data_IF_314856813271
#
_entry.id   IF_314856813271
#
_cell.length_a   1.000
_cell.length_b   1.000
_cell.length_c   1.000
_cell.angle_alpha   90.00
_cell.angle_beta   90.00
_cell.angle_gamma   90.00
#
_symmetry.space_group_name_H-M   'P 1'
#
loop_
_entity.id
_entity.type
_entity.pdbx_description
1 polymer ?
#
# COMPACT_ATOMS: atom_id res chain seq x y z
N UNK A 1 36.02 9.80 31.92
CA UNK A 1 37.43 9.62 30.71
C UNK A 1 36.06 8.64 29.78
N UNK A 2 36.19 8.97 28.51
CA UNK A 2 35.37 8.03 27.55
C UNK A 2 35.86 6.44 26.89
N UNK A 3 35.32 5.52 27.41
CA UNK A 3 35.23 4.23 27.04
C UNK A 3 35.55 4.10 25.74
N UNK A 4 36.07 2.93 25.28
CA UNK A 4 35.98 2.84 24.13
C UNK A 4 34.70 1.70 23.53
N UNK A 5 33.81 1.38 24.31
CA UNK A 5 32.66 0.84 24.08
C UNK A 5 31.85 2.11 23.69
N UNK A 6 32.00 3.02 24.36
CA UNK A 6 31.08 4.47 24.01
C UNK A 6 31.02 5.04 22.77
N UNK A 7 32.60 4.47 22.04
CA UNK A 7 33.21 5.13 20.75
C UNK A 7 32.24 4.33 19.68
N UNK A 8 32.54 3.02 20.47
CA UNK A 8 32.42 1.62 18.98
C UNK A 8 30.96 2.07 18.76
N UNK A 9 29.95 2.16 19.95
CA UNK A 9 28.57 2.48 20.20
C UNK A 9 28.14 3.59 18.96
N UNK A 10 28.69 5.26 19.20
CA UNK A 10 28.57 6.51 18.74
C UNK A 10 29.07 6.24 17.06
N UNK A 11 29.99 5.42 17.12
CA UNK A 11 30.18 5.30 15.13
C UNK A 11 29.42 3.90 15.06
N UNK A 12 28.95 3.18 15.58
CA UNK A 12 27.99 1.97 14.61
C UNK A 12 26.70 2.76 14.57
N UNK A 13 25.93 3.63 15.66
CA UNK A 13 25.11 4.17 15.43
C UNK A 13 25.23 5.21 13.84
N UNK A 14 26.27 5.64 13.41
CA UNK A 14 26.70 6.34 12.73
C UNK A 14 26.47 5.84 11.13
N UNK A 15 26.80 4.69 11.45
CA UNK A 15 27.71 3.57 9.99
C UNK A 15 26.88 3.69 8.96
N UNK A 16 25.33 2.96 9.20
CA UNK A 16 24.46 3.27 7.82
C UNK A 16 24.31 4.45 7.44
N UNK A 17 24.13 5.78 8.12
CA UNK A 17 23.40 6.91 7.59
C UNK A 17 24.50 8.24 7.01
N UNK A 18 26.10 7.55 7.75
CA UNK A 18 26.93 8.38 7.08
C UNK A 18 27.94 7.80 6.61
N UNK A 19 28.71 6.68 7.09
CA UNK A 19 29.69 6.49 6.95
C UNK A 19 30.26 5.23 5.63
N UNK A 20 28.90 4.69 5.53
CA UNK A 20 29.29 3.42 4.46
C UNK A 20 28.65 4.06 3.51
N UNK A 21 27.76 5.26 2.98
CA UNK A 21 27.15 5.83 1.87
C UNK A 21 28.41 6.39 1.13
N UNK A 22 29.62 7.27 2.45
CA UNK A 22 30.50 7.79 1.91
C UNK A 22 31.48 7.04 0.92
N UNK A 23 31.52 5.68 1.36
CA UNK A 23 32.47 5.02 0.65
C UNK A 23 32.27 4.61 -0.71
N UNK A 24 31.29 5.13 -1.15
CA UNK A 24 30.53 5.16 -2.99
C UNK A 24 30.85 6.68 -3.48
N UNK A 25 31.21 7.92 -2.52
CA UNK A 25 31.64 8.94 -2.94
C UNK A 25 33.17 8.95 -3.58
N UNK A 26 33.50 9.58 -4.55
CA UNK A 26 34.82 10.09 -5.09
C UNK A 26 35.72 10.35 -4.07
N UNK A 27 35.62 11.75 -3.12
CA UNK A 27 35.66 12.24 -2.57
C UNK A 27 34.88 11.73 -0.48
N UNK A 28 35.92 11.68 0.22
CA UNK A 28 35.41 11.40 1.17
C UNK A 28 34.92 12.54 2.02
N UNK A 29 33.68 12.85 2.28
CA UNK A 29 33.21 13.88 3.28
C UNK A 29 33.32 13.99 4.93
N UNK A 30 34.04 12.38 5.22
CA UNK A 30 34.49 11.88 6.72
C UNK A 30 35.21 11.63 6.81
N UNK A 31 36.58 11.33 6.11
CA UNK A 31 37.65 10.70 6.22
C UNK A 31 38.41 12.30 5.41
N UNK A 32 40.06 12.20 6.50
CA UNK A 32 40.66 11.17 7.80
C UNK A 32 39.27 11.85 8.85
N UNK A 33 38.89 10.93 10.09
CA UNK A 33 38.11 11.12 10.79
C UNK A 33 38.87 11.19 12.09
N UNK A 34 38.72 12.18 12.65
CA UNK A 34 39.18 12.41 14.20
C UNK A 34 38.07 12.51 15.52
N UNK A 35 38.07 11.27 16.36
CA UNK A 35 37.22 11.20 17.17
C UNK A 35 37.96 12.07 18.70
N UNK A 36 37.92 13.13 19.23
CA UNK A 36 38.14 13.47 20.60
C UNK A 36 37.77 12.84 21.70
N UNK A 37 38.90 12.12 22.86
CA UNK A 37 38.47 11.62 23.54
C UNK A 37 38.56 12.73 24.88
N UNK A 38 37.78 12.42 26.17
CA UNK A 38 37.84 13.39 27.45
C UNK A 38 38.67 13.00 27.98
N UNK A 39 39.64 13.37 28.42
CA UNK A 39 40.73 13.04 29.33
C UNK A 39 40.53 12.77 30.65
N UNK A 40 41.02 12.33 32.05
CA UNK A 40 40.09 12.45 32.98
C UNK A 40 40.39 13.81 34.18
N UNK A 41 39.51 14.14 34.69
CA UNK A 41 40.15 15.06 35.58
C UNK A 41 41.19 15.09 36.84
N UNK A 42 41.84 15.64 37.14
CA UNK A 42 42.53 15.66 38.33
C UNK A 42 41.79 15.04 39.53
N UNK A 43 40.29 14.95 40.17
CA UNK A 43 39.90 14.68 40.80
C UNK A 43 39.01 12.65 40.66
N UNK A 44 39.04 12.55 39.13
CA UNK A 44 39.07 10.93 38.65
C UNK A 44 40.26 10.39 38.80
N UNK A 45 41.38 10.97 38.59
CA UNK A 45 42.94 10.56 38.86
C UNK A 45 43.05 10.18 40.55
N UNK A 46 42.38 10.92 41.48
CA UNK A 46 43.15 10.90 42.94
C UNK A 46 41.84 9.52 43.56
N UNK A 47 40.70 9.55 42.90
CA UNK A 47 39.24 9.13 43.31
C UNK A 47 39.70 7.59 42.68
N UNK A 48 39.71 7.19 41.28
CA UNK A 48 39.68 5.91 40.83
C UNK A 48 41.26 5.73 39.65
N UNK A 49 42.23 5.78 40.79
CA UNK A 49 43.27 5.56 39.81
C UNK A 49 43.67 4.50 38.69
N UNK A 50 43.15 3.16 39.35
CA UNK A 50 43.19 1.89 38.87
C UNK A 50 41.88 2.29 37.73
N UNK A 51 40.83 2.75 37.89
CA UNK A 51 40.28 2.32 36.32
C UNK A 51 40.72 3.38 35.48
N UNK A 52 41.26 4.50 35.57
CA UNK A 52 42.14 5.17 34.80
C UNK A 52 43.36 4.57 34.01
N UNK A 53 44.04 3.97 35.04
CA UNK A 53 44.98 3.16 34.20
C UNK A 53 44.54 2.13 33.09
N UNK A 54 43.40 1.39 33.64
CA UNK A 54 42.81 0.13 32.72
C UNK A 54 42.42 1.29 31.65
N UNK A 55 41.88 2.14 32.01
CA UNK A 55 41.55 3.41 30.56
C UNK A 55 42.51 3.75 29.37
N UNK A 56 43.73 3.89 30.00
CA UNK A 56 44.93 4.48 29.32
C UNK A 56 45.57 3.06 28.67
N UNK A 57 45.44 2.04 29.82
CA UNK A 57 45.61 0.47 28.77
C UNK A 57 44.93 0.01 27.85
N UNK A 58 43.62 0.40 28.12
CA UNK A 58 42.49 -0.07 26.82
C UNK A 58 43.04 0.39 25.24
N UNK A 59 43.55 1.89 25.57
CA UNK A 59 43.89 2.34 24.31
C UNK A 59 45.33 2.23 23.88
N UNK A 60 46.37 2.03 24.82
CA UNK A 60 47.47 1.33 24.13
C UNK A 60 47.79 -0.12 23.46
N UNK A 61 46.59 -0.58 23.92
CA UNK A 61 46.15 -2.26 22.71
C UNK A 61 46.92 -1.85 21.86
N UNK A 62 45.96 -0.49 21.31
CA UNK A 62 45.10 -0.59 20.19
C UNK A 62 46.18 0.27 19.28
N UNK A 63 47.79 0.56 19.82
CA UNK A 63 48.80 0.93 18.78
C UNK A 63 48.84 0.45 17.17
N UNK A 64 48.50 -0.73 17.78
CA UNK A 64 48.79 -1.94 16.47
C UNK A 64 47.89 -2.08 15.27
N UNK A 65 46.83 -1.33 15.92
CA UNK A 65 45.54 -1.47 15.11
C UNK A 65 46.01 -0.19 13.54
N UNK A 66 45.19 -0.52 12.49
CA UNK A 66 45.57 0.08 11.40
C UNK A 66 44.97 1.45 11.40
N UNK A 67 44.62 2.40 12.29
CA UNK A 67 44.41 3.37 13.09
C UNK A 67 45.27 3.98 14.19
N UNK A 68 44.89 5.30 14.15
CA UNK A 68 46.06 6.11 14.86
C UNK A 68 45.42 6.63 16.33
N UNK A 69 46.09 6.54 17.56
CA UNK A 69 45.78 7.04 18.30
C UNK A 69 46.79 8.32 18.66
N UNK A 70 46.74 9.56 19.10
CA UNK A 70 46.86 10.73 19.46
C UNK A 70 47.05 10.96 20.85
N UNK A 71 48.31 11.04 21.71
CA UNK A 71 48.72 10.63 22.59
C UNK A 71 48.86 12.60 23.24
N UNK A 72 48.81 12.84 24.38
CA UNK A 72 48.73 14.18 25.12
C UNK A 72 49.54 13.94 26.42
N UNK A 73 50.79 14.90 26.53
CA UNK A 73 51.70 14.25 28.13
C UNK A 73 50.92 15.60 28.84
N UNK A 74 50.49 15.26 30.25
CA UNK A 74 49.63 16.65 30.71
C UNK A 74 50.61 16.25 31.96
N UNK A 75 50.77 17.08 32.57
CA UNK A 75 51.21 17.69 34.51
C UNK A 75 50.01 17.47 35.01
N UNK A 76 49.90 16.68 35.85
CA UNK A 76 48.72 16.00 37.05
C UNK A 76 49.31 16.27 38.28
N UNK A 77 48.53 16.25 39.31
CA UNK A 77 49.16 16.23 40.23
C UNK A 77 50.02 15.02 40.86
N UNK A 78 49.91 13.64 40.11
CA UNK A 78 50.75 12.33 40.44
C UNK A 78 52.09 12.38 39.16
N UNK A 79 52.42 13.67 38.99
CA UNK A 79 53.69 13.88 37.91
C UNK A 79 52.83 13.69 36.24
N UNK A 80 53.87 13.83 35.42
CA UNK A 80 53.75 13.76 34.23
C UNK A 80 53.52 12.68 32.77
N UNK A 81 51.95 12.65 32.70
CA UNK A 81 51.46 11.52 32.25
C UNK A 81 50.83 11.22 30.99
N UNK A 82 51.06 10.29 29.69
CA UNK A 82 50.46 10.70 28.83
C UNK A 82 48.60 10.01 28.81
N UNK A 83 48.03 10.35 28.19
CA UNK A 83 46.89 10.39 28.02
C UNK A 83 46.25 10.24 26.75
N UNK A 84 45.41 9.31 25.96
CA UNK A 84 44.95 9.34 24.97
C UNK A 84 43.78 10.40 24.42
N UNK A 85 44.62 11.27 23.66
CA UNK A 85 43.49 12.41 22.94
C UNK A 85 42.56 12.50 22.01
N UNK A 86 43.11 11.36 21.10
CA UNK A 86 42.09 11.23 20.12
C UNK A 86 42.16 9.89 19.26
N UNK A 87 41.28 9.79 18.59
CA UNK A 87 41.56 8.61 17.40
C UNK A 87 41.08 9.06 16.35
N UNK A 88 42.54 8.52 15.81
CA UNK A 88 42.44 9.31 13.73
C UNK A 88 42.11 7.74 13.26
N UNK A 89 40.85 7.99 12.02
CA UNK A 89 40.70 6.53 11.00
C UNK A 89 40.95 7.39 9.48
N UNK A 90 41.94 6.92 9.33
CA UNK A 90 42.59 7.57 7.75
C UNK A 90 41.74 6.93 6.86
N UNK A 91 41.11 6.13 6.67
CA UNK A 91 39.66 5.47 5.95
C UNK A 91 38.79 4.86 6.59
N UNK A 92 37.38 4.89 5.64
CA UNK A 92 36.63 3.65 6.48
C UNK A 92 36.83 2.35 6.51
N UNK A 93 37.66 1.66 6.21
CA UNK A 93 38.24 0.68 6.57
C UNK A 93 38.52 0.40 7.60
N UNK A 94 39.61 1.12 7.95
CA UNK A 94 40.06 1.14 9.72
C UNK A 94 39.00 1.41 10.28
N UNK A 95 37.84 2.56 10.30
CA UNK A 95 36.54 2.09 10.89
C UNK A 95 35.59 1.31 10.77
N UNK A 96 35.44 0.56 9.32
CA UNK A 96 34.98 -0.58 10.03
C UNK A 96 35.50 -1.77 10.57
N UNK A 97 36.84 -2.07 10.99
CA UNK A 97 37.63 -2.95 11.48
C UNK A 97 37.54 -2.22 13.20
N UNK A 98 37.82 -1.27 13.07
CA UNK A 98 37.12 -0.72 14.12
C UNK A 98 36.09 -1.23 15.12
N UNK A 99 34.64 -1.07 14.42
CA UNK A 99 33.22 -1.36 14.61
C UNK A 99 33.22 -2.85 14.41
N UNK A 100 33.56 -3.63 13.72
CA UNK A 100 33.50 -4.98 13.30
C UNK A 100 32.40 -5.04 12.07
N UNK A 101 32.51 -4.31 11.07
CA UNK A 101 32.13 -3.77 9.75
C UNK A 101 32.36 -4.25 8.80
N UNK A 102 33.44 -4.69 8.72
CA UNK A 102 34.82 -5.11 7.68
C UNK A 102 33.52 -5.91 6.58
N UNK A 103 32.60 -6.77 7.05
CA UNK A 103 32.37 -7.41 6.23
C UNK A 103 31.01 -7.33 5.57
N UNK A 104 30.28 -6.07 6.21
CA UNK A 104 29.23 -5.33 5.84
C UNK A 104 29.60 -4.08 4.73
N UNK A 105 31.02 -3.80 4.86
CA UNK A 105 31.47 -2.81 3.88
C UNK A 105 31.60 -3.17 2.73
N UNK A 106 32.29 -4.10 2.70
CA UNK A 106 32.73 -5.21 1.78
C UNK A 106 31.35 -5.44 0.51
N UNK A 107 30.92 -5.73 1.18
CA UNK A 107 29.06 -6.56 0.65
C UNK A 107 28.26 -5.27 0.24
N UNK A 108 28.24 -4.22 0.88
CA UNK A 108 27.90 -3.07 0.27
C UNK A 108 28.45 -2.41 -0.72
N UNK A 109 29.69 -2.06 -0.99
CA UNK A 109 30.72 -1.69 -2.00
C UNK A 109 30.69 -2.64 -3.18
N UNK A 110 30.40 -3.93 -2.98
CA UNK A 110 30.43 -4.75 -3.77
C UNK A 110 28.61 -4.74 -4.77
N UNK A 111 28.08 -4.97 -4.05
CA UNK A 111 26.64 -5.03 -4.58
C UNK A 111 25.95 -3.38 -5.28
N UNK A 112 26.68 -2.20 -4.39
CA UNK A 112 26.48 -0.62 -4.93
C UNK A 112 27.50 -0.63 -6.08
N UNK A 113 28.28 -1.31 -6.49
CA UNK A 113 29.11 -1.04 -8.02
C UNK A 113 28.76 -1.73 -8.80
N UNK A 114 28.41 -3.21 -8.44
CA UNK A 114 27.62 -4.19 -9.26
C UNK A 114 26.04 -3.04 -10.05
N UNK A 115 25.40 -2.95 -9.20
CA UNK A 115 24.10 -2.02 -9.54
C UNK A 115 24.22 -0.71 -10.19
N UNK A 116 25.64 0.19 -9.64
CA UNK A 116 26.06 1.02 -10.59
C UNK A 116 26.55 0.79 -11.68
N UNK A 117 27.35 0.18 -11.95
CA UNK A 117 27.67 -0.52 -13.30
C UNK A 117 27.20 -0.56 -14.11
N UNK A 118 25.69 -1.20 -13.99
CA UNK A 118 24.40 -1.98 -14.52
C UNK A 118 23.59 -0.85 -15.09
N UNK A 119 23.35 -0.06 -13.63
CA UNK A 119 22.13 1.30 -13.86
C UNK A 119 22.83 2.50 -13.39
N UNK A 120 23.52 3.15 -13.52
CA UNK A 120 24.64 4.21 -13.22
C UNK A 120 23.24 5.19 -12.61
N UNK A 121 21.85 5.42 -12.97
CA UNK A 121 20.97 6.46 -12.05
C UNK A 121 20.97 5.50 -10.64
N UNK A 122 20.88 4.96 -10.42
CA UNK A 122 20.98 4.01 -8.99
C UNK A 122 21.82 4.42 -7.78
N UNK A 123 22.75 5.25 -8.37
CA UNK A 123 24.34 5.60 -7.36
C UNK A 123 23.64 6.33 -6.15
N UNK A 124 22.60 7.59 -6.29
CA UNK A 124 21.68 8.49 -5.41
C UNK A 124 21.02 7.43 -4.40
N UNK A 125 20.19 6.56 -4.96
CA UNK A 125 19.66 5.30 -4.23
C UNK A 125 20.60 4.43 -3.35
N UNK A 126 21.30 4.10 -3.74
CA UNK A 126 22.51 3.42 -3.19
C UNK A 126 22.98 3.95 -1.99
N UNK A 127 23.45 4.98 -2.23
CA UNK A 127 24.00 6.30 -1.42
C UNK A 127 23.14 6.76 -0.18
N UNK A 128 21.75 7.22 -0.35
CA UNK A 128 20.74 7.14 0.10
C UNK A 128 20.38 5.99 1.21
N UNK A 129 20.23 4.96 1.03
CA UNK A 129 19.40 3.50 1.49
C UNK A 129 20.23 2.54 1.21
N UNK A 130 21.46 2.56 2.09
CA UNK A 130 22.65 1.26 1.96
C UNK A 130 21.65 0.39 2.91
N UNK A 131 21.04 0.36 4.19
CA UNK A 131 20.37 -0.63 4.54
C UNK A 131 19.16 -1.59 3.39
N UNK A 132 18.81 -1.05 2.61
CA UNK A 132 18.02 -1.56 1.42
C UNK A 132 18.97 -2.54 0.77
N UNK A 133 20.28 -1.67 0.32
CA UNK A 133 20.51 -2.49 -0.93
C UNK A 133 21.20 -3.55 0.57
N UNK A 134 21.90 -3.65 1.25
CA UNK A 134 21.71 -5.10 2.20
C UNK A 134 21.29 -5.83 2.71
N UNK A 135 20.09 -5.14 2.76
CA UNK A 135 18.72 -6.22 3.12
C UNK A 135 18.08 -7.29 1.87
N UNK A 136 18.45 -6.33 0.64
CA UNK A 136 17.82 -7.58 -0.31
C UNK A 136 19.60 -7.66 -1.31
N UNK A 137 19.97 -7.80 -0.27
CA UNK A 137 22.00 -9.07 -1.58
C UNK A 137 21.30 -10.03 -2.03
N UNK A 138 20.36 -11.23 -1.23
CA UNK A 138 20.10 -12.32 -2.25
C UNK A 138 19.56 -12.45 -3.28
N UNK A 139 18.66 -11.15 -3.35
CA UNK A 139 17.85 -11.19 -4.68
C UNK A 139 18.11 -10.07 -5.69
N UNK A 140 19.06 -9.28 -5.76
CA UNK A 140 20.07 -8.58 -6.37
C UNK A 140 20.16 -9.55 -7.67
N UNK A 141 20.67 -10.36 -7.77
CA UNK A 141 20.79 -10.91 -9.63
C UNK A 141 19.35 -10.93 -9.60
N UNK A 142 18.41 -11.52 -9.41
CA UNK A 142 17.21 -11.60 -10.20
C UNK A 142 16.39 -10.01 -10.17
N UNK A 143 16.27 -9.24 -9.38
CA UNK A 143 16.00 -7.90 -9.54
C UNK A 143 16.95 -7.22 -10.52
N UNK A 144 18.22 -7.40 -11.11
CA UNK A 144 18.82 -6.72 -11.89
C UNK A 144 18.45 -7.47 -13.41
N UNK A 145 18.46 -8.37 -13.78
CA UNK A 145 17.63 -8.96 -14.47
C UNK A 145 16.40 -8.90 -14.87
N UNK A 146 15.11 -8.88 -13.86
CA UNK A 146 13.97 -8.20 -14.23
C UNK A 146 14.27 -6.45 -14.55
N UNK A 147 14.83 -5.74 -13.80
CA UNK A 147 15.13 -4.13 -14.01
C UNK A 147 15.77 -3.95 -15.83
N UNK A 148 16.54 -4.96 -16.15
CA UNK A 148 17.19 -4.65 -17.73
C UNK A 148 16.25 -5.38 -18.84
N UNK A 149 15.51 -6.45 -18.70
CA UNK A 149 14.42 -6.88 -19.08
C UNK A 149 13.57 -6.15 -19.18
N UNK A 150 12.68 -5.39 -18.30
CA UNK A 150 11.41 -4.44 -18.37
C UNK A 150 12.22 -2.84 -19.50
N UNK A 151 13.42 -2.80 -19.00
CA UNK A 151 14.25 -1.96 -19.93
C UNK A 151 14.34 -2.11 -21.61
N UNK A 152 14.31 -2.91 -21.78
CA UNK A 152 14.15 -3.75 -22.89
C UNK A 152 13.16 -4.04 -23.67
N UNK A 153 12.02 -3.88 -23.09
CA UNK A 153 10.59 -4.18 -23.21
C UNK A 153 9.47 -2.83 -22.33
N UNK A 154 9.77 -2.06 -23.21
CA UNK A 154 8.70 -0.67 -22.96
C UNK A 154 7.49 -1.23 -22.09
N UNK A 155 6.62 -1.45 -22.71
CA UNK A 155 5.27 -1.63 -22.89
C UNK A 155 4.89 -3.27 -23.02
N UNK A 156 5.18 -4.09 -21.77
CA UNK A 156 5.11 -5.80 -22.18
C UNK A 156 3.78 -6.37 -22.07
N UNK A 157 2.53 -5.61 -21.76
CA UNK A 157 1.57 -6.13 -22.48
C UNK A 157 1.06 -7.48 -21.98
N UNK A 158 2.12 -8.11 -20.99
CA UNK A 158 1.78 -9.48 -20.78
C UNK A 158 1.77 -9.64 -19.11
N UNK A 159 1.07 -10.80 -18.15
CA UNK A 159 1.09 -11.21 -17.37
C UNK A 159 2.48 -11.22 -16.40
N UNK A 160 2.81 -10.61 -15.41
CA UNK A 160 4.08 -10.53 -14.42
C UNK A 160 4.58 -12.36 -14.45
N UNK A 161 4.08 -13.06 -14.21
CA UNK A 161 4.57 -14.33 -14.57
C UNK A 161 4.69 -15.02 -15.73
N UNK A 162 4.30 -14.30 -16.93
CA UNK A 162 5.16 -14.46 -18.24
C UNK A 162 6.60 -14.03 -18.57
N UNK A 163 6.67 -12.74 -17.72
CA UNK A 163 8.27 -12.70 -17.81
C UNK A 163 9.09 -13.62 -17.15
N UNK A 164 10.17 -14.19 -18.78
CA UNK A 164 10.83 -15.27 -18.74
C UNK A 164 12.49 -15.21 -17.92
N UNK A 165 12.41 -15.31 -17.05
CA UNK A 165 13.64 -14.93 -15.68
C UNK A 165 13.42 -16.00 -14.75
N UNK A 166 14.56 -16.46 -15.11
CA UNK A 166 14.88 -17.49 -14.06
C UNK A 166 14.82 -17.20 -12.16
N UNK A 167 13.95 -18.27 -11.72
CA UNK A 167 13.57 -17.58 -10.43
C UNK A 167 13.06 -16.87 -9.83
N UNK A 168 11.98 -16.11 -10.91
CA UNK A 168 11.46 -14.87 -10.80
C UNK A 168 9.67 -15.38 -10.96
N UNK A 169 9.41 -15.99 -9.65
CA UNK A 169 7.91 -16.10 -9.48
C UNK A 169 7.31 -15.40 -8.96
N UNK A 170 6.06 -15.29 -8.27
CA UNK A 170 5.07 -14.83 -8.11
C UNK A 170 4.91 -13.94 -6.43
N UNK A 171 5.78 -15.37 -5.94
CA UNK A 171 6.25 -15.33 -4.46
C UNK A 171 7.36 -14.48 -4.33
N UNK A 172 8.86 -14.74 -4.98
CA UNK A 172 9.04 -14.13 -5.36
C UNK A 172 8.91 -12.28 -5.30
N UNK A 173 8.14 -12.37 -6.47
CA UNK A 173 7.79 -10.93 -7.11
C UNK A 173 7.13 -9.81 -5.64
N UNK A 174 6.22 -10.61 -5.21
CA UNK A 174 5.25 -10.52 -4.25
C UNK A 174 6.01 -9.78 -2.50
N UNK A 175 7.17 -10.37 -3.02
CA UNK A 175 8.48 -9.90 -1.45
C UNK A 175 9.00 -8.76 -1.95
N UNK A 176 9.20 -8.44 -3.37
CA UNK A 176 10.04 -7.23 -3.89
C UNK A 176 9.71 -6.05 -4.83
N UNK A 177 8.09 -6.47 -5.05
CA UNK A 177 7.58 -4.92 -5.90
C UNK A 177 8.04 -4.06 -5.07
N UNK A 178 7.98 -3.89 -4.14
CA UNK A 178 8.41 -2.21 -3.37
C UNK A 178 9.92 -1.85 -3.96
N UNK A 179 10.56 -2.85 -3.46
CA UNK A 179 12.03 -2.21 -3.72
C UNK A 179 12.13 -2.55 -5.41
N UNK A 180 11.70 -2.97 -6.26
CA UNK A 180 11.37 -2.47 -7.76
C UNK A 180 11.03 -1.49 -8.39
N UNK A 181 9.41 -1.16 -7.49
CA UNK A 181 9.06 -0.08 -7.82
C UNK A 181 9.88 1.34 -7.58
N UNK A 182 10.85 1.39 -6.57
CA UNK A 182 11.55 2.30 -6.49
C UNK A 182 13.13 1.90 -7.11
N UNK A 183 13.05 1.55 -7.86
CA UNK A 183 14.24 0.99 -8.52
C UNK A 183 14.04 1.39 -10.13
N UNK A 184 12.66 1.23 -10.32
CA UNK A 184 11.82 1.61 -11.82
C UNK A 184 11.74 2.62 -11.81
N UNK A 185 11.14 3.70 -11.00
CA UNK A 185 10.94 4.89 -10.92
C UNK A 185 12.47 5.71 -11.49
N UNK A 186 13.37 5.19 -10.59
CA UNK A 186 14.96 5.82 -11.23
C UNK A 186 15.30 5.86 -12.39
N UNK A 187 14.78 4.66 -13.13
CA UNK A 187 15.58 4.02 -14.21
C UNK A 187 14.75 3.69 -15.29
N UNK A 188 13.46 3.98 -15.70
CA UNK A 188 12.55 4.24 -16.79
C UNK A 188 12.23 5.30 -17.03
N UNK A 189 12.75 5.49 -18.03
CA UNK A 189 12.03 6.81 -19.01
C UNK A 189 10.74 7.28 -18.20
N UNK A 190 10.26 8.72 -18.08
CA UNK A 190 9.07 9.31 -17.42
C UNK A 190 8.09 8.68 -18.77
N UNK A 191 8.33 8.33 -19.84
CA UNK A 191 7.13 8.35 -20.72
C UNK A 191 6.91 6.32 -20.83
N UNK A 192 7.33 5.60 -20.07
CA UNK A 192 6.89 4.10 -19.49
C UNK A 192 6.35 3.64 -18.28
N UNK A 193 6.53 5.03 -17.72
CA UNK A 193 5.69 5.04 -16.49
C UNK A 193 4.18 6.01 -16.35
N UNK A 194 3.57 5.19 -15.91
CA UNK A 194 1.88 5.30 -15.85
C UNK A 194 2.00 6.01 -14.65
N UNK A 195 1.86 7.49 -14.35
CA UNK A 195 1.74 8.04 -13.12
C UNK A 195 0.74 8.49 -12.55
N UNK A 196 -0.60 8.04 -13.64
CA UNK A 196 -1.76 7.77 -12.56
C UNK A 196 -2.06 6.84 -11.57
N UNK A 197 -0.92 6.08 -11.77
CA UNK A 197 -1.17 4.75 -10.96
C UNK A 197 -0.12 4.91 -9.87
N UNK A 198 -0.02 4.43 -8.59
CA UNK A 198 1.04 4.50 -7.64
C UNK A 198 1.00 3.27 -6.47
N UNK A 199 1.84 3.27 -5.82
CA UNK A 199 1.75 2.27 -4.80
C UNK A 199 2.28 0.91 -5.37
N UNK A 200 2.36 -0.02 -4.47
CA UNK A 200 2.49 -1.28 -4.97
C UNK A 200 1.85 -2.61 -5.38
N UNK A 201 0.20 -2.17 -5.03
CA UNK A 201 -0.65 -2.56 -5.11
C UNK A 201 -0.96 -2.45 -6.94
N UNK A 202 -0.54 -1.07 -7.45
CA UNK A 202 -1.01 -0.78 -8.78
C UNK A 202 0.24 -0.60 -9.42
N UNK A 203 1.55 -1.69 -8.83
CA UNK A 203 2.65 -2.02 -9.68
C UNK A 203 2.37 -2.32 -11.63
N UNK A 204 1.86 -3.29 -11.34
CA UNK A 204 0.89 -3.93 -12.67
C UNK A 204 1.15 -2.84 -13.48
N UNK A 205 -0.29 -2.38 -13.58
CA UNK A 205 -0.74 -0.95 -14.04
C UNK A 205 0.19 -0.33 -14.45
N UNK A 206 1.23 0.67 -13.15
CA UNK A 206 2.13 1.45 -13.68
C UNK A 206 3.43 1.26 -14.64
N UNK A 207 3.37 -0.17 -14.58
CA UNK A 207 4.71 -0.24 -15.15
C UNK A 207 4.32 -1.21 -16.73
N UNK A 208 3.23 -0.73 -17.14
CA UNK A 208 2.65 -1.58 -18.39
C UNK A 208 2.59 -3.50 -18.21
N UNK A 209 2.26 -3.55 -17.27
CA UNK A 209 1.93 -4.96 -17.32
C UNK A 209 0.48 -5.56 -17.39
N UNK A 210 -0.04 -6.74 -17.42
CA UNK A 210 -1.25 -7.03 -17.31
C UNK A 210 -1.71 -7.37 -15.90
N UNK A 211 -2.49 -7.30 -15.66
CA UNK A 211 -3.29 -7.60 -13.33
C UNK A 211 -4.56 -8.75 -13.93
N UNK A 212 -4.67 -9.31 -12.95
CA UNK A 212 -6.04 -9.62 -13.00
C UNK A 212 -7.14 -9.03 -12.87
N UNK A 213 -7.55 -8.66 -14.30
CA UNK A 213 -8.78 -8.14 -14.05
C UNK A 213 -10.22 -8.45 -13.32
N UNK A 214 -10.10 -7.22 -12.59
CA UNK A 214 -11.32 -7.26 -11.83
C UNK A 214 -12.62 -8.24 -12.27
N UNK A 215 -13.04 -8.95 -11.51
CA UNK A 215 -14.26 -10.04 -12.05
C UNK A 215 -15.71 -9.08 -11.39
N UNK A 216 -16.36 -8.59 -11.84
CA UNK A 216 -17.80 -8.46 -12.02
C UNK A 216 -18.70 -9.89 -11.81
N UNK A 217 -19.24 -9.77 -10.67
CA UNK A 217 -20.33 -10.93 -10.21
C UNK A 217 -21.63 -10.73 -10.83
N UNK A 218 -22.27 -11.43 -11.33
CA UNK A 218 -23.81 -11.31 -11.75
C UNK A 218 -24.69 -12.46 -11.44
N UNK A 219 -25.69 -12.46 -11.48
CA UNK A 219 -26.83 -13.57 -11.05
C UNK A 219 -28.30 -13.24 -11.76
N UNK A 220 -28.75 -14.34 -12.52
CA UNK A 220 -29.92 -13.95 -13.10
C UNK A 220 -31.23 -14.66 -12.28
N UNK A 221 -32.15 -13.45 -12.17
CA UNK A 221 -32.99 -14.00 -10.45
C UNK A 221 -34.08 -14.97 -11.01
N UNK A 222 -34.45 -14.75 -12.52
CA UNK A 222 -35.27 -15.31 -12.91
C UNK A 222 -35.30 -16.75 -12.83
N UNK A 223 -36.58 -17.60 -12.71
CA UNK A 223 -36.28 -19.30 -12.68
C UNK A 223 -35.94 -20.16 -13.67
N UNK A 224 -36.50 -19.20 -15.22
CA UNK A 224 -36.07 -20.11 -15.93
C UNK A 224 -35.20 -19.50 -16.93
N UNK A 225 -34.23 -18.48 -16.60
CA UNK A 225 -33.28 -17.81 -17.46
C UNK A 225 -32.32 -18.58 -16.82
N UNK A 226 -31.43 -18.71 -17.77
CA UNK A 226 -29.84 -19.38 -16.84
C UNK A 226 -28.84 -18.91 -18.19
N UNK A 227 -27.62 -19.00 -18.30
CA UNK A 227 -26.74 -18.72 -19.16
C UNK A 227 -25.93 -20.05 -18.77
N UNK A 228 -26.24 -20.96 -20.28
CA UNK A 228 -26.24 -22.27 -20.44
C UNK A 228 -26.12 -23.30 -18.97
N UNK A 229 -27.32 -23.29 -18.67
CA UNK A 229 -27.77 -23.76 -17.48
C UNK A 229 -26.57 -22.85 -15.81
N UNK A 230 -25.94 -21.69 -16.23
CA UNK A 230 -25.76 -20.90 -14.75
C UNK A 230 -26.46 -19.89 -14.36
N UNK A 231 -26.76 -19.86 -13.27
CA UNK A 231 -27.62 -18.70 -12.43
C UNK A 231 -26.46 -17.61 -12.49
N UNK A 232 -25.73 -17.89 -11.90
CA UNK A 232 -24.56 -17.05 -11.47
C UNK A 232 -23.13 -16.89 -12.09
N UNK A 233 -22.24 -15.92 -12.53
CA UNK A 233 -21.58 -16.05 -13.15
C UNK A 233 -20.80 -14.74 -12.87
N UNK A 234 -19.60 -14.89 -12.98
CA UNK A 234 -18.49 -13.78 -13.31
C UNK A 234 -17.30 -13.40 -14.51
N UNK A 235 -17.03 -12.35 -14.66
CA UNK A 235 -16.60 -11.87 -16.26
C UNK A 235 -15.50 -10.43 -16.10
N UNK A 236 -14.21 -10.73 -16.12
CA UNK A 236 -13.51 -8.97 -16.50
C UNK A 236 -14.64 -7.99 -16.33
N UNK A 237 -14.59 -7.10 -15.97
CA UNK A 237 -15.48 -6.04 -15.84
C UNK A 237 -15.21 -5.27 -17.51
N UNK A 238 -14.13 -5.19 -18.41
CA UNK A 238 -13.75 -4.97 -19.44
C UNK A 238 -15.23 -5.79 -20.36
N UNK A 239 -15.02 -7.37 -20.36
CA UNK A 239 -16.20 -7.72 -21.15
C UNK A 239 -18.08 -7.61 -21.30
N UNK A 240 -17.76 -7.09 -19.37
CA UNK A 240 -19.45 -6.63 -19.57
C UNK A 240 -19.29 -5.46 -20.18
N UNK A 241 -18.40 -4.55 -20.66
CA UNK A 241 -19.34 -3.49 -21.70
C UNK A 241 -19.91 -4.04 -22.75
N UNK A 242 -19.98 -5.38 -23.19
CA UNK A 242 -20.22 -5.58 -24.64
C UNK A 242 -21.76 -6.74 -24.15
N UNK A 243 -21.84 -6.64 -22.79
CA UNK A 243 -23.06 -7.52 -22.22
C UNK A 243 -24.55 -6.73 -22.77
N UNK A 244 -25.31 -7.79 -23.42
CA UNK A 244 -26.38 -7.32 -24.02
C UNK A 244 -27.90 -8.17 -23.32
N UNK A 245 -28.16 -7.28 -21.82
CA UNK A 245 -29.20 -7.67 -21.55
C UNK A 245 -30.50 -8.05 -22.25
N UNK A 246 -31.04 -8.03 -23.02
CA UNK A 246 -32.09 -8.35 -24.12
C UNK A 246 -31.78 -9.63 -24.57
N UNK A 247 -30.82 -10.13 -24.84
CA UNK A 247 -30.49 -11.49 -25.08
C UNK A 247 -30.96 -12.42 -23.79
N UNK A 248 -31.28 -11.92 -22.81
CA UNK A 248 -31.31 -12.68 -21.61
C UNK A 248 -32.64 -12.26 -21.04
N UNK A 249 -33.67 -11.58 -21.68
CA UNK A 249 -34.91 -10.83 -21.56
C UNK A 249 -34.88 -9.87 -20.08
N UNK A 250 -33.35 -9.59 -19.61
CA UNK A 250 -32.90 -8.96 -18.97
C UNK A 250 -34.18 -7.78 -18.72
N UNK A 251 -34.73 -6.69 -17.84
CA UNK A 251 -35.76 -5.49 -17.87
C UNK A 251 -34.99 -4.79 -16.86
N UNK A 252 -34.55 -5.31 -15.85
CA UNK A 252 -34.32 -4.42 -14.65
C UNK A 252 -32.68 -5.12 -13.53
N UNK A 253 -31.86 -4.05 -13.09
CA UNK A 253 -30.80 -4.60 -12.49
C UNK A 253 -30.64 -4.10 -11.18
N UNK A 254 -30.45 -5.21 -10.58
CA UNK A 254 -30.26 -4.95 -9.12
C UNK A 254 -28.72 -4.84 -8.93
N UNK A 255 -28.35 -3.67 -7.54
CA UNK A 255 -26.58 -3.76 -7.23
C UNK A 255 -26.85 -3.72 -5.69
N UNK A 256 -26.03 -4.66 -5.15
CA UNK A 256 -25.99 -4.64 -3.53
C UNK A 256 -24.35 -4.96 -3.84
N UNK A 257 -23.65 -4.93 -2.47
CA UNK A 257 -22.52 -4.86 -1.80
C UNK A 257 -22.60 -5.68 -0.70
N UNK A 258 -23.09 -5.96 -0.14
CA UNK A 258 -23.33 -7.48 0.19
C UNK A 258 -22.97 -8.84 -0.60
N UNK A 259 -22.40 -9.43 0.24
CA UNK A 259 -22.30 -10.48 -1.19
C UNK A 259 -23.15 -11.77 -0.38
N UNK A 260 -23.56 -11.40 0.60
CA UNK A 260 -24.65 -12.80 1.00
C UNK A 260 -26.36 -12.36 0.39
N UNK A 261 -26.24 -11.05 0.31
CA UNK A 261 -27.58 -10.35 -0.17
C UNK A 261 -27.34 -10.41 -1.42
N UNK A 262 -26.42 -10.56 -2.42
CA UNK A 262 -26.21 -10.75 -3.31
C UNK A 262 -26.14 -12.11 -3.97
N UNK A 263 -26.16 -13.25 -2.95
CA UNK A 263 -26.22 -14.62 -3.48
C UNK A 263 -27.22 -15.26 -2.90
N UNK A 264 -28.09 -14.72 -1.84
CA UNK A 264 -29.43 -15.09 -1.33
C UNK A 264 -30.84 -14.07 -1.73
N UNK A 265 -30.35 -13.15 -3.06
CA UNK A 265 -31.43 -12.30 -3.75
C UNK A 265 -32.29 -12.60 -4.19
N UNK A 266 -33.43 -12.72 -4.32
CA UNK A 266 -35.04 -13.51 -3.63
C UNK A 266 -34.98 -13.31 -5.67
N UNK A 267 -35.85 -14.71 -6.12
CA UNK A 267 -35.88 -14.98 -7.22
C UNK A 267 -36.75 -13.50 -8.15
N UNK A 268 -36.67 -13.21 -8.94
CA UNK A 268 -37.62 -11.84 -9.65
C UNK A 268 -37.34 -12.70 -11.45
N UNK A 269 -38.69 -12.24 -12.01
CA UNK A 269 -39.00 -12.40 -13.31
C UNK A 269 -38.08 -11.49 -13.98
N UNK A 270 -37.22 -11.36 -14.84
CA UNK A 270 -36.71 -10.56 -16.22
C UNK A 270 -35.70 -10.12 -14.95
N UNK A 271 -35.01 -10.26 -14.09
CA UNK A 271 -34.06 -9.59 -13.66
C UNK A 271 -32.68 -9.82 -13.00
N UNK A 272 -31.59 -9.21 -13.56
CA UNK A 272 -30.29 -9.49 -13.33
C UNK A 272 -29.86 -8.65 -11.56
N UNK A 273 -29.14 -9.29 -10.66
CA UNK A 273 -28.51 -8.49 -9.62
C UNK A 273 -26.89 -8.77 -9.72
N UNK A 274 -26.47 -7.66 -9.93
CA UNK A 274 -24.89 -7.40 -9.56
C UNK A 274 -24.39 -7.36 -8.09
N UNK A 275 -22.97 -7.84 -7.91
CA UNK A 275 -22.27 -7.77 -6.54
C UNK A 275 -21.42 -6.22 -7.27
N UNK A 276 -22.03 -5.60 -6.34
CA UNK A 276 -20.60 -3.69 -6.38
C UNK A 276 -19.84 -3.49 -5.53
N UNK A 277 -19.26 -4.83 -4.46
CA UNK A 277 -18.44 -4.13 -3.28
C UNK A 277 -17.53 -4.22 -4.10
N UNK A 278 -16.09 -3.37 -4.07
CA UNK A 278 -14.76 -2.96 -4.20
C UNK A 278 -14.71 -2.49 -5.44
N UNK A 279 -16.03 -2.08 -6.42
CA UNK A 279 -15.45 -1.39 -7.48
C UNK A 279 -15.26 0.14 -7.14
N UNK A 280 -14.16 1.27 -7.89
CA UNK A 280 -14.40 2.58 -8.45
C UNK A 280 -15.40 2.93 -9.42
N UNK A 281 -15.90 3.58 -8.71
CA UNK A 281 -17.31 4.26 -9.66
C UNK A 281 -16.87 4.04 -11.05
N UNK A 282 -15.98 5.04 -11.28
CA UNK A 282 -15.17 4.92 -12.85
C UNK A 282 -15.16 3.29 -13.68
N UNK A 283 -15.41 2.23 -13.02
CA UNK A 283 -15.45 1.06 -13.77
C UNK A 283 -16.89 0.22 -13.97
N UNK A 284 -18.06 1.37 -13.26
CA UNK A 284 -19.07 1.10 -13.14
C UNK A 284 -19.50 2.06 -14.42
N UNK A 285 -19.21 3.34 -14.39
CA UNK A 285 -19.49 4.31 -15.84
C UNK A 285 -18.98 3.24 -17.54
N UNK A 286 -18.01 2.58 -17.19
CA UNK A 286 -18.06 1.87 -18.03
C UNK A 286 -18.94 0.73 -18.94
N UNK A 287 -20.16 0.53 -18.29
CA UNK A 287 -20.89 -0.12 -18.59
C UNK A 287 -22.43 0.56 -19.45
N UNK A 288 -21.86 0.98 -20.25
CA UNK A 288 -23.29 2.09 -21.11
C UNK A 288 -24.60 1.19 -21.03
N UNK A 289 -24.42 -0.34 -21.31
CA UNK A 289 -25.74 -0.78 -21.18
C UNK A 289 -26.98 -0.25 -19.95
N UNK A 290 -26.07 -0.09 -18.73
CA UNK A 290 -26.84 0.24 -17.64
C UNK A 290 -27.86 1.35 -17.83
N UNK A 291 -27.75 2.25 -18.79
CA UNK A 291 -28.63 3.46 -19.15
C UNK A 291 -30.04 3.49 -19.60
N UNK A 292 -30.16 1.92 -20.28
CA UNK A 292 -31.26 1.77 -20.98
C UNK A 292 -32.27 0.88 -20.21
N UNK A 293 -31.83 0.34 -18.74
CA UNK A 293 -32.62 -0.05 -17.66
C UNK A 293 -32.98 0.32 -16.29
N UNK A 294 -34.37 0.06 -15.74
CA UNK A 294 -34.11 0.50 -14.28
C UNK A 294 -32.76 0.47 -13.69
N UNK A 295 -32.25 0.63 -12.91
CA UNK A 295 -31.33 0.21 -11.59
C UNK A 295 -31.95 0.21 -10.34
N UNK A 296 -31.72 -0.38 -9.42
CA UNK A 296 -32.44 -0.58 -7.86
C UNK A 296 -31.19 -0.84 -7.45
N UNK A 297 -30.41 0.41 -6.86
CA UNK A 297 -29.05 0.40 -5.42
C UNK A 297 -29.95 0.09 -4.40
N UNK A 298 -28.93 -1.12 -3.81
CA UNK A 298 -29.27 -1.21 -2.17
C UNK A 298 -27.77 -1.26 -1.59
N UNK A 299 -27.86 -0.42 -0.96
CA UNK A 299 -26.55 0.15 -0.36
C UNK A 299 -26.84 -0.04 1.21
N UNK A 300 -25.72 0.48 2.11
CA UNK A 300 -25.62 0.88 3.77
C UNK A 300 -27.04 1.95 3.87
N UNK A 301 -27.60 2.36 4.92
CA UNK A 301 -28.30 3.10 5.50
C UNK A 301 -27.28 4.38 5.98
N UNK A 302 -26.47 4.64 5.48
CA UNK A 302 -25.56 5.57 6.41
C UNK A 302 -25.39 6.69 5.23
N UNK A 303 -24.29 7.50 5.41
CA UNK A 303 -23.93 9.12 4.84
C UNK A 303 -22.76 8.58 3.40
N UNK A 304 -22.29 7.26 3.09
CA UNK A 304 -21.67 6.91 2.32
C UNK A 304 -22.38 6.49 1.33
N UNK A 305 -23.09 5.10 2.25
CA UNK A 305 -24.26 4.93 0.85
C UNK A 305 -24.87 5.41 -0.17
N UNK A 306 -25.66 6.62 0.67
CA UNK A 306 -26.19 7.86 0.31
C UNK A 306 -24.93 8.49 -0.75
N UNK A 307 -23.84 8.72 -0.56
CA UNK A 307 -23.36 9.37 -1.71
C UNK A 307 -22.39 8.78 -2.32
N UNK A 308 -22.67 7.24 -2.74
CA UNK A 308 -22.42 6.06 -3.56
C UNK A 308 -23.61 5.99 -4.44
N UNK A 309 -25.26 5.90 -3.71
CA UNK A 309 -26.41 6.29 -4.60
C UNK A 309 -26.43 7.80 -5.39
N UNK A 310 -26.14 8.84 -5.05
CA UNK A 310 -25.37 10.05 -5.30
C UNK A 310 -24.97 9.64 -7.08
N UNK A 311 -24.01 9.28 -6.75
CA UNK A 311 -22.81 9.05 -8.04
C UNK A 311 -24.01 7.73 -8.74
N UNK A 312 -24.35 6.94 -8.64
CA UNK A 312 -25.13 6.27 -9.38
C UNK A 312 -25.92 6.99 -10.14
N UNK A 313 -26.67 7.84 -9.77
CA UNK A 313 -27.64 8.07 -9.91
C UNK A 313 -27.44 9.44 -11.11
N UNK A 314 -26.09 9.88 -10.75
CA UNK A 314 -25.49 11.53 -11.38
C UNK A 314 -25.11 10.38 -13.24
N UNK A 315 -24.72 9.33 -13.10
CA UNK A 315 -24.20 8.52 -14.25
C UNK A 315 -25.72 8.24 -14.82
N UNK A 316 -26.41 7.37 -14.28
CA UNK A 316 -27.64 6.82 -14.77
C UNK A 316 -28.71 7.48 -14.00
N UNK A 317 -29.83 8.28 -14.09
CA UNK A 317 -30.46 9.18 -13.70
C UNK A 317 -31.80 8.23 -13.01
N UNK A 318 -32.13 6.90 -14.27
CA UNK A 318 -32.64 5.83 -13.85
C UNK A 318 -32.49 5.36 -12.52
N UNK A 319 -31.77 5.56 -12.10
CA UNK A 319 -31.36 4.45 -10.83
C UNK A 319 -32.24 4.77 -9.38
N UNK A 320 -32.91 4.24 -8.86
CA UNK A 320 -33.29 3.82 -8.05
C UNK A 320 -32.92 3.34 -6.51
N UNK A 321 -32.98 4.12 -5.43
CA UNK A 321 -32.72 3.31 -4.13
C UNK A 321 -33.57 2.07 -3.52
N UNK A 322 -33.36 1.28 -3.15
CA UNK A 322 -33.86 0.00 -2.68
C UNK A 322 -33.68 -0.02 -0.95
N UNK A 323 -34.65 -0.05 -0.39
CA UNK A 323 -34.79 -0.18 0.94
C UNK A 323 -33.86 0.94 1.45
N UNK A 324 -33.36 1.89 1.34
CA UNK A 324 -32.75 3.15 1.66
C UNK A 324 -33.34 4.36 2.54
N UNK A 325 -34.57 3.39 2.73
CA UNK A 325 -35.47 4.62 3.19
C UNK A 325 -36.14 4.83 4.57
N UNK A 326 -36.58 5.61 5.17
CA UNK A 326 -36.41 5.88 6.68
C UNK A 326 -37.08 5.21 7.23
N UNK A 327 -38.35 4.00 6.64
CA UNK A 327 -39.61 3.53 6.90
C UNK A 327 -38.37 2.02 7.37
N UNK A 328 -37.97 1.57 6.35
CA UNK A 328 -36.76 0.90 6.28
C UNK A 328 -35.59 0.96 7.49
N UNK A 329 -35.08 2.22 8.03
CA UNK A 329 -34.22 2.48 9.35
C UNK A 329 -35.07 2.57 10.20
N UNK A 330 -36.21 2.78 10.17
CA UNK A 330 -37.51 2.62 11.51
C UNK A 330 -37.53 1.20 12.09
N UNK A 331 -37.91 0.34 11.20
CA UNK A 331 -38.10 -0.69 11.44
C UNK A 331 -37.31 -1.82 11.87
N UNK A 332 -35.98 -1.22 11.89
CA UNK A 332 -34.72 -2.40 11.79
C UNK A 332 -33.80 -0.95 13.63
N UNK A 333 -34.35 -0.10 14.25
CA UNK A 333 -33.70 0.56 14.58
C UNK A 333 -33.02 0.15 15.85
N UNK A 334 -33.03 -1.27 16.36
CA UNK A 334 -32.81 -2.13 17.07
C UNK A 334 -30.96 -2.72 17.10
N UNK A 335 -31.13 -2.40 15.10
CA UNK A 335 -29.93 -3.04 14.78
C UNK A 335 -28.90 -2.04 13.85
N UNK A 336 -28.83 -0.77 14.74
CA UNK A 336 -28.32 0.01 14.29
C UNK A 336 -27.14 0.29 14.73
N UNK A 337 -25.64 0.80 13.95
CA UNK A 337 -24.68 0.63 14.18
C UNK A 337 -24.36 2.49 13.89
N UNK A 338 -23.17 2.44 14.26
CA UNK A 338 -22.20 3.57 14.27
C UNK A 338 -21.34 3.95 13.10
N UNK A 339 -21.84 4.65 12.58
CA UNK A 339 -20.44 5.22 11.21
C UNK A 339 -19.99 5.99 11.18
N UNK A 340 -18.20 5.31 11.09
CA UNK A 340 -16.93 5.75 11.52
C UNK A 340 -16.44 7.22 11.45
N UNK A 341 -17.24 7.66 10.42
CA UNK A 341 -16.46 8.92 9.27
C UNK A 341 -17.98 9.06 8.50
N UNK A 342 -18.79 9.75 9.21
CA UNK A 342 -19.74 10.66 8.46
C UNK A 342 -19.54 11.40 7.12
N UNK A 343 -19.48 11.16 5.66
CA UNK A 343 -19.77 12.47 4.91
C UNK A 343 -20.22 13.60 5.02
N UNK A 344 -19.65 14.78 4.86
CA UNK A 344 -20.30 16.04 4.66
C UNK A 344 -20.54 16.54 3.22
N UNK A 345 -20.48 15.54 2.43
CA UNK A 345 -20.55 16.00 0.79
C UNK A 345 -22.36 16.78 0.58
N UNK A 346 -22.03 17.70 -0.27
CA UNK A 346 -23.17 17.96 -0.52
C UNK A 346 -23.69 16.46 -1.86
N UNK A 347 -24.96 16.57 -1.62
CA UNK A 347 -25.55 15.40 -2.87
C UNK A 347 -26.77 16.15 -3.42
N UNK A 348 -26.46 16.16 -5.08
CA UNK A 348 -27.68 16.94 -5.45
C UNK A 348 -28.39 16.12 -6.58
N UNK A 349 -27.92 14.84 -6.36
CA UNK A 349 -28.64 13.68 -7.13
C UNK A 349 -29.59 12.97 -6.36
N UNK A 350 -29.97 12.93 -5.23
CA UNK A 350 -30.66 12.48 -4.49
C UNK A 350 -32.38 13.14 -4.51
N UNK A 351 -33.21 11.58 -3.75
CA UNK A 351 -34.72 12.45 -4.71
C UNK A 351 -35.09 13.03 -3.15
N UNK A 352 -35.92 13.66 -2.89
CA UNK A 352 -36.66 14.51 -1.96
C UNK A 352 -36.51 13.64 -0.81
N UNK A 353 -37.38 12.46 -0.49
CA UNK A 353 -37.39 11.49 0.69
C UNK A 353 -35.73 11.16 1.23
N UNK A 354 -35.07 10.78 -0.01
CA UNK A 354 -33.23 10.44 0.21
C UNK A 354 -32.63 11.52 0.90
N UNK A 355 -32.63 12.49 0.60
CA UNK A 355 -32.53 14.18 0.77
C UNK A 355 -32.76 14.25 2.51
N UNK A 356 -33.66 14.36 2.52
CA UNK A 356 -34.38 14.44 3.96
C UNK A 356 -33.57 13.62 4.91
N UNK A 357 -33.74 12.29 4.47
CA UNK A 357 -32.68 11.32 5.37
C UNK A 357 -31.70 11.11 5.61
N UNK A 358 -30.76 11.32 4.72
CA UNK A 358 -29.55 12.09 4.65
C UNK A 358 -29.32 13.04 5.43
N UNK A 359 -29.63 14.08 5.48
CA UNK A 359 -29.74 15.24 5.99
C UNK A 359 -29.50 15.42 7.66
N UNK A 360 -31.27 14.60 7.57
CA UNK A 360 -30.96 14.03 9.34
C UNK A 360 -30.18 12.89 9.74
N UNK A 361 -28.97 12.08 8.95
CA UNK A 361 -27.94 11.64 9.11
C UNK A 361 -26.80 12.61 9.48
N UNK A 362 -26.98 13.44 8.65
CA UNK A 362 -25.52 14.64 9.04
C UNK A 362 -25.90 15.31 9.92
N UNK A 363 -27.09 15.90 10.31
CA UNK A 363 -27.58 16.38 11.78
C UNK A 363 -27.73 15.62 12.78
N UNK A 364 -27.61 14.09 12.51
CA UNK A 364 -28.08 13.31 14.37
C UNK A 364 -28.84 13.22 14.36
N UNK A 365 -30.10 14.04 14.10
CA UNK A 365 -31.39 13.91 14.20
C UNK A 365 -32.27 13.04 14.78
N UNK A 366 -31.49 11.69 14.56
CA UNK A 366 -32.19 10.33 14.80
C UNK A 366 -31.37 9.28 15.61
N UNK A 367 -30.01 9.92 15.81
CA UNK A 367 -29.07 9.88 16.94
C UNK A 367 -27.53 10.08 16.48
N UNK A 368 -26.60 9.90 17.13
CA UNK A 368 -25.33 10.08 16.76
C UNK A 368 -24.43 8.95 15.49
N UNK A 369 -24.04 9.78 14.35
CA UNK A 369 -23.68 8.33 13.72
C UNK A 369 -24.25 7.14 13.50
N UNK A 370 -25.78 7.16 13.10
CA UNK A 370 -26.63 6.69 13.22
C UNK A 370 -26.01 5.62 11.31
N UNK A 371 -25.67 4.60 11.75
CA UNK A 371 -25.81 3.37 10.55
C UNK A 371 -26.83 2.21 10.25
N UNK A 372 -27.03 2.23 9.24
CA UNK A 372 -27.67 0.37 9.19
C UNK A 372 -27.08 -0.36 8.31
N UNK A 373 -26.82 -0.97 8.42
CA UNK A 373 -25.77 -1.79 7.19
C UNK A 373 -27.16 -2.73 6.42
N UNK A 374 -26.63 -3.01 5.52
CA UNK A 374 -27.99 -3.90 4.48
C UNK A 374 -28.28 -5.12 4.78
N UNK A 375 -27.15 -5.58 5.57
CA UNK A 375 -26.61 -7.37 6.07
C UNK A 375 -27.65 -7.39 7.48
N UNK A 376 -28.44 -6.58 7.70
CA UNK A 376 -29.11 -6.05 8.81
C UNK A 376 -30.31 -6.08 8.60
N UNK A 377 -30.70 -5.69 7.66
CA UNK A 377 -32.34 -5.81 7.13
C UNK A 377 -32.51 -6.97 6.87
N UNK A 378 -34.02 -7.31 7.85
CA UNK A 378 -34.36 -8.55 7.54
C UNK A 378 -35.02 -8.98 6.64
N UNK A 379 -34.36 -10.54 5.66
CA UNK A 379 -34.55 -10.71 4.90
C UNK A 379 -36.47 -10.90 4.09
N UNK A 380 -37.02 -10.80 5.38
CA UNK A 380 -38.55 -11.04 4.92
C UNK A 380 -38.74 -9.50 4.16
N UNK A 381 -38.56 -8.45 5.09
CA UNK A 381 -38.65 -7.04 4.51
C UNK A 381 -38.36 -6.69 3.35
N UNK A 382 -37.11 -7.74 2.59
CA UNK A 382 -37.10 -7.45 1.56
C UNK A 382 -37.54 -7.68 0.13
N UNK A 383 -38.31 -9.12 0.68
CA UNK A 383 -38.94 -9.95 -0.11
C UNK A 383 -40.59 -8.93 0.13
N UNK A 384 -41.13 -8.81 1.22
CA UNK A 384 -42.20 -7.81 1.19
C UNK A 384 -42.05 -6.80 0.10
N UNK A 385 -40.69 -6.02 0.55
CA UNK A 385 -41.03 -4.62 -0.61
C UNK A 385 -40.89 -5.03 -1.72
N UNK A 386 -40.26 -6.04 -2.39
CA UNK A 386 -39.74 -6.53 -3.58
C UNK A 386 -41.22 -6.89 -4.41
N UNK A 387 -42.25 -7.28 -3.21
CA UNK A 387 -43.68 -8.17 -3.73
C UNK A 387 -44.36 -7.01 -4.15
N UNK A 388 -44.49 -5.82 -3.40
CA UNK A 388 -45.04 -4.81 -3.08
C UNK A 388 -44.75 -3.48 -4.62
N UNK A 389 -43.13 -3.84 -4.73
CA UNK A 389 -43.05 -2.84 -5.62
C UNK A 389 -43.26 -3.53 -7.61
N UNK A 390 -43.01 -5.05 -7.05
CA UNK A 390 -43.17 -5.21 -8.84
C UNK A 390 -44.48 -6.45 -8.87
N UNK A 391 -45.09 -7.08 -8.26
CA UNK A 391 -45.82 -7.40 -8.32
C UNK A 391 -47.46 -6.98 -9.19
N UNK A 392 -47.52 -5.63 -9.38
CA UNK A 392 -48.27 -4.91 -9.95
C UNK A 392 -47.99 -5.46 -11.75
N UNK A 393 -46.68 -5.29 -11.98
CA UNK A 393 -46.49 -5.31 -12.99
C UNK A 393 -46.87 -6.83 -14.34
N UNK A 394 -47.56 -7.59 -13.07
CA UNK A 394 -47.62 -8.86 -13.76
C UNK A 394 -49.20 -9.17 -13.99
N UNK A 395 -49.71 -7.78 -13.76
CA UNK A 395 -51.97 -7.71 -13.79
C UNK A 395 -51.96 -7.03 -15.39
N UNK A 396 -51.39 -6.45 -15.62
CA UNK A 396 -52.24 -5.50 -17.26
C UNK A 396 -51.61 -6.20 -18.27
N UNK A 397 -51.61 -7.55 -18.03
CA UNK A 397 -51.22 -8.26 -19.73
C UNK A 397 -52.07 -9.52 -19.86
N UNK A 398 -53.31 -9.44 -19.60
CA UNK A 398 -54.14 -10.45 -19.58
C UNK A 398 -56.09 -9.49 -19.67
N UNK A 399 -55.91 -9.02 -20.48
CA UNK A 399 -57.30 -8.38 -21.68
C UNK A 399 -57.25 -8.03 -23.03
N UNK A 400 -57.06 -8.38 -24.13
CA UNK A 400 -56.84 -7.95 -25.15
C UNK A 400 -56.62 -8.96 -26.12
#
# INVERSE_FOLDING_TARGET
VTPLSEIKAKLAKRWLTHYLPDSLATESAFFPLRIGLKPPTDNQLLQDFEAVKRWVQSYAQLEKSPFEIEWQSKRTSLGKNDFPQAIRFQTIHNLAGFINKTAELALYQTLSNQLIDTFPPLKPFCQKHPAKVLKYHPAWPCLRSFIQWRLANPNPQIYLRQVPIADFDSKFLEGHKAILAECLDIILPVEHIRSEFSGVKQFCARYGFLDQAEQLQARLLDRQQTLQGFKTFSAPFSEWQSFQPQAFGIQRVFITENKVNFLAFPELANALVLFGKGFGFEHWKQLTWLKDLPIYYWGDIDTHGFAILNQFRQAWPNTQSLLMDEATLLAHQALWGVEPQPTQARLSHLAAEEQRLYQALQQNDLGPNIRLEQERIAFTWLVEQLKETFTQDGCTSKNG
#
